data_IF_821938458578
#
_entry.id   IF_821938458578
#
_cell.length_a   1.000
_cell.length_b   1.000
_cell.length_c   1.000
_cell.angle_alpha   90.00
_cell.angle_beta   90.00
_cell.angle_gamma   90.00
#
_symmetry.space_group_name_H-M   'P 1'
#
loop_
_entity.id
_entity.type
_entity.pdbx_description
1 polymer ?
#
# COMPACT_ATOMS: atom_id res chain seq x y z
N UNK A 1 29.94 42.74 -11.37
CA UNK A 1 29.53 41.17 -11.47
C UNK A 1 28.72 40.68 -10.14
N UNK A 2 27.61 40.58 -9.81
CA UNK A 2 26.99 40.38 -8.43
C UNK A 2 26.64 38.51 -8.75
N UNK A 3 27.14 37.70 -8.16
CA UNK A 3 26.37 36.53 -8.45
C UNK A 3 25.53 36.20 -7.86
N UNK A 4 23.98 36.28 -8.28
CA UNK A 4 22.76 36.14 -8.27
C UNK A 4 22.50 34.41 -8.10
N UNK A 5 22.20 34.75 -5.99
CA UNK A 5 22.24 32.93 -5.46
C UNK A 5 21.04 32.67 -5.67
N UNK A 6 20.55 31.94 -6.51
CA UNK A 6 19.19 31.30 -6.93
C UNK A 6 18.76 30.49 -5.71
N UNK A 7 16.94 30.92 -5.50
CA UNK A 7 16.80 30.47 -4.22
C UNK A 7 16.86 28.77 -3.79
N UNK A 8 17.51 27.74 -3.36
CA UNK A 8 17.31 26.45 -3.63
C UNK A 8 15.86 26.00 -3.24
N UNK A 9 15.34 26.00 -4.25
CA UNK A 9 14.01 25.07 -3.73
C UNK A 9 13.78 23.74 -2.87
N UNK A 10 13.52 24.10 -1.33
CA UNK A 10 12.90 23.21 -0.16
C UNK A 10 12.02 22.81 -1.00
N UNK A 11 12.05 21.14 -1.51
CA UNK A 11 11.30 20.25 -1.55
C UNK A 11 10.60 19.90 -0.33
N UNK A 12 9.40 20.30 -0.45
CA UNK A 12 7.96 19.87 0.47
C UNK A 12 8.36 18.72 1.30
N UNK A 13 8.64 18.34 2.24
CA UNK A 13 8.66 16.83 2.89
C UNK A 13 7.52 16.72 2.78
N UNK A 14 7.09 15.96 2.40
CA UNK A 14 5.76 14.53 2.47
C UNK A 14 5.59 14.79 4.55
N UNK A 15 4.49 15.16 4.71
CA UNK A 15 4.25 15.21 6.12
C UNK A 15 3.84 13.73 6.42
N UNK A 16 4.78 12.70 7.09
CA UNK A 16 4.34 11.41 7.83
C UNK A 16 3.25 11.35 7.97
N UNK A 17 2.35 10.38 7.79
CA UNK A 17 0.66 9.79 8.70
C UNK A 17 0.93 9.20 9.03
N UNK A 18 1.36 9.75 10.41
CA UNK A 18 1.41 8.37 11.21
C UNK A 18 0.63 7.90 12.18
N UNK A 19 0.21 7.12 12.80
CA UNK A 19 -1.00 6.18 13.22
C UNK A 19 -1.34 7.09 14.62
N UNK A 20 -2.11 7.49 15.27
CA UNK A 20 -1.86 8.39 16.77
C UNK A 20 -1.87 7.35 17.80
N UNK A 21 -0.97 7.78 18.95
CA UNK A 21 -0.65 6.88 19.95
C UNK A 21 -2.32 6.06 20.72
N UNK A 22 -3.20 7.15 20.25
CA UNK A 22 -4.26 6.53 20.93
C UNK A 22 -5.08 5.31 19.74
N UNK A 23 -5.01 5.55 18.52
CA UNK A 23 -5.32 4.27 17.72
C UNK A 23 -4.82 3.36 18.07
N UNK A 24 -3.37 3.10 18.21
CA UNK A 24 -2.73 2.00 18.58
C UNK A 24 -3.14 1.48 20.28
N UNK A 25 -3.48 2.30 20.94
CA UNK A 25 -3.55 1.84 22.10
C UNK A 25 -5.11 1.36 22.50
N UNK A 26 -6.01 2.31 21.36
CA UNK A 26 -7.44 1.16 21.06
C UNK A 26 -7.38 0.13 20.24
N UNK A 27 -6.39 -0.17 19.83
CA UNK A 27 -6.14 -1.74 19.29
C UNK A 27 -5.58 -2.42 20.14
N UNK A 28 -4.76 -2.39 21.08
CA UNK A 28 -4.16 -2.82 22.04
C UNK A 28 -5.33 -3.73 23.20
N UNK A 29 -6.26 -2.46 23.65
CA UNK A 29 -7.70 -2.79 24.38
C UNK A 29 -8.87 -3.37 23.92
N UNK A 30 -8.70 -3.56 22.28
CA UNK A 30 -9.85 -4.50 21.65
C UNK A 30 -9.64 -5.69 21.75
N UNK A 31 -8.09 -5.96 21.83
CA UNK A 31 -7.09 -7.57 21.98
C UNK A 31 -7.39 -8.17 23.30
N UNK A 32 -6.88 -7.13 24.10
CA UNK A 32 -7.04 -7.35 25.52
C UNK A 32 -8.69 -7.72 26.06
N UNK A 33 -9.75 -6.81 25.36
CA UNK A 33 -11.01 -7.27 26.03
C UNK A 33 -11.28 -8.55 25.32
N UNK A 34 -11.10 -8.75 23.98
CA UNK A 34 -11.29 -10.09 23.32
C UNK A 34 -10.89 -11.40 24.15
N UNK A 35 -9.37 -11.39 24.15
CA UNK A 35 -9.19 -12.57 25.00
C UNK A 35 -9.76 -12.68 26.65
N UNK A 36 -10.06 -11.66 27.30
CA UNK A 36 -10.75 -11.95 28.49
C UNK A 36 -12.26 -12.11 28.48
N UNK A 37 -13.06 -11.83 27.29
CA UNK A 37 -13.90 -12.44 26.68
C UNK A 37 -13.99 -14.29 26.43
N UNK A 38 -13.10 -14.47 25.63
CA UNK A 38 -12.33 -16.00 24.94
C UNK A 38 -12.00 -16.60 26.59
N UNK A 39 -11.84 -16.17 27.75
CA UNK A 39 -11.54 -17.14 28.88
C UNK A 39 -12.81 -17.42 29.65
N UNK A 40 -13.77 -16.25 29.57
CA UNK A 40 -14.97 -17.10 29.93
C UNK A 40 -16.01 -17.52 29.31
N UNK A 41 -15.77 -17.23 27.80
CA UNK A 41 -16.19 -18.62 26.73
C UNK A 41 -15.30 -18.89 25.41
N UNK A 42 -14.82 -20.13 25.44
CA UNK A 42 -13.75 -20.70 24.66
C UNK A 42 -14.57 -20.85 22.96
N UNK A 43 -15.57 -21.06 23.14
CA UNK A 43 -15.92 -21.28 21.82
C UNK A 43 -16.09 -20.25 20.92
N UNK A 44 -15.49 -18.62 21.19
CA UNK A 44 -15.43 -17.31 20.49
C UNK A 44 -13.47 -17.80 20.02
N UNK A 45 -13.31 -18.79 20.38
CA UNK A 45 -11.71 -19.22 19.50
C UNK A 45 -11.94 -19.41 18.37
N UNK A 46 -13.12 -20.06 17.46
CA UNK A 46 -13.43 -19.92 16.27
C UNK A 46 -12.77 -18.59 15.33
N UNK A 47 -13.20 -17.51 15.91
CA UNK A 47 -12.62 -16.17 15.33
C UNK A 47 -10.98 -16.06 15.25
N UNK A 48 -10.21 -16.47 16.51
CA UNK A 48 -8.83 -16.10 16.41
C UNK A 48 -8.09 -16.03 15.43
N UNK A 49 -8.43 -17.51 14.56
CA UNK A 49 -7.59 -18.00 13.36
C UNK A 49 -7.66 -17.05 12.42
N UNK A 50 -9.35 -16.70 11.53
CA UNK A 50 -9.49 -15.41 10.57
C UNK A 50 -9.05 -14.47 10.85
N UNK A 51 -8.99 -14.13 12.38
CA UNK A 51 -8.64 -12.64 12.70
C UNK A 51 -7.40 -12.21 12.29
N UNK A 52 -6.35 -13.55 12.93
CA UNK A 52 -4.62 -13.43 12.86
C UNK A 52 -4.33 -13.27 11.46
N UNK A 53 -5.17 -14.51 10.70
CA UNK A 53 -5.04 -14.58 8.75
C UNK A 53 -5.20 -13.05 8.54
N UNK A 54 -6.07 -12.35 8.52
CA UNK A 54 -6.51 -11.03 8.04
C UNK A 54 -6.18 -9.57 8.59
N UNK A 55 -5.07 -9.56 9.89
CA UNK A 55 -3.83 -8.90 10.12
C UNK A 55 -2.60 -9.29 9.56
N UNK A 56 -2.75 -10.56 9.44
CA UNK A 56 -1.56 -10.91 8.28
C UNK A 56 -1.20 -10.93 6.96
N UNK A 57 -2.86 -10.90 6.40
CA UNK A 57 -2.99 -10.34 4.90
C UNK A 57 -3.08 -9.07 4.39
N UNK A 58 -3.53 -8.14 5.74
CA UNK A 58 -2.99 -6.55 5.71
C UNK A 58 -1.82 -5.85 6.00
N UNK A 59 -1.00 -7.14 6.71
CA UNK A 59 0.66 -6.39 6.35
C UNK A 59 1.31 -6.86 4.84
N UNK A 60 0.50 -7.79 4.58
CA UNK A 60 1.72 -9.18 3.12
C UNK A 60 0.69 -7.63 2.13
N UNK A 61 -0.28 -6.68 2.27
CA UNK A 61 -0.84 -5.76 1.40
C UNK A 61 -0.36 -4.40 1.51
N UNK A 62 0.06 -4.33 3.15
CA UNK A 62 0.87 -2.76 2.98
C UNK A 62 2.16 -2.60 2.31
N UNK A 63 2.67 -4.21 2.83
CA UNK A 63 4.39 -4.43 1.95
C UNK A 63 4.13 -4.02 0.53
N UNK A 64 3.54 -4.71 -0.46
CA UNK A 64 3.34 -4.94 -1.35
C UNK A 64 2.96 -2.98 -2.09
N UNK A 65 1.73 -2.58 -1.38
CA UNK A 65 1.77 -1.39 -1.73
C UNK A 65 2.78 -0.17 -1.65
N UNK A 66 3.42 -0.66 -0.57
CA UNK A 66 4.42 0.32 0.09
C UNK A 66 5.50 0.37 -1.16
N UNK A 67 5.68 -1.09 -1.62
CA UNK A 67 6.60 -1.12 -2.77
C UNK A 67 6.70 -0.87 -4.01
N UNK A 68 5.53 -0.21 -4.55
CA UNK A 68 4.58 0.06 -5.60
C UNK A 68 4.76 1.45 -5.48
N UNK A 69 5.33 2.10 -4.25
CA UNK A 69 5.11 4.09 -4.29
C UNK A 69 6.50 4.45 -5.09
N UNK A 70 6.57 5.48 -5.40
CA UNK A 70 7.59 6.21 -6.32
C UNK A 70 8.64 6.68 -4.99
N UNK A 71 8.48 6.49 -3.36
CA UNK A 71 9.34 6.86 -2.61
C UNK A 71 9.17 5.97 -1.18
N UNK A 72 8.43 4.59 -1.74
CA UNK A 72 8.43 3.13 -0.77
C UNK A 72 9.47 3.23 0.20
N UNK A 73 9.60 2.52 0.94
CA UNK A 73 10.92 2.27 1.96
C UNK A 73 11.21 1.06 0.99
N UNK A 74 12.79 0.80 0.86
CA UNK A 74 13.25 -0.37 0.18
C UNK A 74 13.05 -2.00 0.84
N UNK A 75 13.45 -2.47 0.42
CA UNK A 75 13.02 -4.21 1.38
C UNK A 75 13.92 -4.23 2.56
N UNK A 76 14.69 -3.56 2.47
CA UNK A 76 16.69 -3.51 3.27
C UNK A 76 15.18 -3.08 4.70
N UNK A 77 14.89 -1.62 4.30
CA UNK A 77 14.05 -0.94 5.50
C UNK A 77 12.81 -1.10 5.82
N UNK A 78 12.19 -1.85 5.05
CA UNK A 78 11.11 -2.83 6.01
C UNK A 78 11.35 -4.10 6.74
N UNK A 79 12.11 -4.60 6.23
CA UNK A 79 13.02 -5.69 7.08
C UNK A 79 13.47 -5.15 8.47
N UNK A 80 13.80 -4.09 8.51
CA UNK A 80 14.39 -3.47 10.08
C UNK A 80 13.69 -2.90 10.78
N UNK A 81 12.38 -2.10 9.89
CA UNK A 81 10.98 -2.08 10.34
C UNK A 81 10.47 -2.70 11.27
N UNK A 82 10.10 -3.90 10.33
CA UNK A 82 9.23 -5.02 11.00
C UNK A 82 10.30 -6.58 11.63
N UNK A 83 11.28 -5.71 11.98
CA UNK A 83 12.62 -6.67 12.31
C UNK A 83 12.37 -8.25 11.63
N UNK A 84 12.34 -8.45 10.73
CA UNK A 84 12.56 -9.55 10.18
C UNK A 84 13.45 -9.71 9.07
N UNK A 85 13.81 -11.52 8.54
CA UNK A 85 14.51 -11.41 7.12
C UNK A 85 14.23 -10.42 6.25
N UNK A 86 14.91 -9.95 5.46
CA UNK A 86 14.61 -9.52 3.85
C UNK A 86 13.99 -10.36 2.92
N UNK A 87 14.15 -11.36 2.87
CA UNK A 87 13.48 -12.65 2.33
C UNK A 87 11.96 -12.85 2.49
N UNK A 88 11.92 -12.49 3.57
CA UNK A 88 10.48 -12.45 4.55
C UNK A 88 9.77 -11.29 3.78
N UNK A 89 10.01 -10.40 3.42
CA UNK A 89 9.49 -9.05 3.13
C UNK A 89 8.95 -9.20 1.41
N UNK A 90 10.61 -9.82 0.91
CA UNK A 90 10.25 -10.43 -0.43
C UNK A 90 8.57 -11.09 -0.57
N UNK A 91 9.14 -12.14 -0.10
CA UNK A 91 7.48 -13.00 0.13
C UNK A 91 6.19 -12.38 0.09
N UNK A 92 6.06 -11.39 1.68
CA UNK A 92 4.93 -11.00 1.92
C UNK A 92 4.57 -9.92 1.22
N UNK A 93 5.52 -9.14 0.38
CA UNK A 93 5.06 -8.44 -0.76
C UNK A 93 4.81 -9.19 -2.33
N UNK A 94 5.06 -10.69 -2.72
CA UNK A 94 4.77 -11.04 -3.50
C UNK A 94 3.31 -11.89 -3.53
N UNK A 95 2.93 -12.30 -1.66
CA UNK A 95 1.65 -12.12 -1.78
C UNK A 95 0.59 -11.08 -1.19
N UNK A 96 1.09 -10.13 -1.28
CA UNK A 96 0.11 -8.76 -1.20
C UNK A 96 -0.12 -8.29 -2.51
N UNK A 97 0.69 -8.62 -3.54
CA UNK A 97 0.41 -8.61 -4.52
C UNK A 97 -0.74 -9.45 -5.16
N UNK A 98 -0.62 -10.75 -4.78
CA UNK A 98 -1.45 -11.79 -5.54
C UNK A 98 -2.99 -11.54 -4.64
N UNK A 99 -3.24 -10.89 -3.49
CA UNK A 99 -3.98 -10.44 -2.71
C UNK A 99 -4.92 -9.13 -3.11
N UNK A 100 -4.13 -8.40 -3.94
CA UNK A 100 -4.39 -7.50 -4.32
C UNK A 100 -5.15 -7.47 -5.72
N UNK A 101 -4.58 -8.22 -6.74
CA UNK A 101 -4.96 -9.12 -7.81
C UNK A 101 -6.59 -9.42 -7.53
N UNK A 102 -6.85 -10.42 -6.51
CA UNK A 102 -7.95 -11.10 -6.60
C UNK A 102 -9.04 -10.22 -5.84
N UNK A 103 -8.23 -9.12 -4.94
CA UNK A 103 -9.47 -8.23 -4.58
C UNK A 103 -9.84 -7.80 -5.70
N UNK A 104 -9.09 -6.83 -6.57
CA UNK A 104 -9.49 -6.31 -7.66
C UNK A 104 -10.55 -7.07 -8.84
N UNK A 105 -10.15 -8.14 -8.57
CA UNK A 105 -10.67 -9.24 -9.42
C UNK A 105 -12.41 -9.70 -8.97
N UNK A 106 -12.55 -9.87 -7.72
CA UNK A 106 -13.37 -9.24 -6.99
C UNK A 106 -14.48 -8.21 -7.35
N UNK A 107 -13.89 -7.08 -7.45
CA UNK A 107 -14.43 -5.97 -7.44
C UNK A 107 -15.00 -5.31 -9.13
N UNK A 108 -14.44 -6.16 -9.80
CA UNK A 108 -15.26 -6.56 -11.17
C UNK A 108 -14.04 -5.34 -12.21
N UNK A 109 -12.67 -4.75 -11.02
CA UNK A 109 -11.88 -3.61 -11.59
C UNK A 109 -11.20 -3.74 -13.00
N UNK A 110 -11.05 -4.97 -13.09
CA UNK A 110 -10.55 -5.21 -14.35
C UNK A 110 -11.13 -5.34 -15.46
N UNK A 111 -12.95 -5.00 -15.62
CA UNK A 111 -13.51 -4.93 -16.37
C UNK A 111 -14.16 -3.58 -16.56
N UNK A 112 -13.99 -2.64 -15.52
CA UNK A 112 -14.05 -1.41 -15.29
C UNK A 112 -12.91 -0.72 -16.43
N UNK A 113 -11.45 -1.20 -16.27
CA UNK A 113 -10.45 -0.19 -16.87
C UNK A 113 -10.77 -0.80 -18.01
N UNK A 114 -10.99 -2.29 -18.46
CA UNK A 114 -11.38 -2.55 -19.82
C UNK A 114 -12.72 -1.73 -20.86
N UNK A 115 -13.65 -1.80 -20.09
CA UNK A 115 -14.74 -0.61 -20.46
C UNK A 115 -14.51 0.55 -20.56
N UNK A 116 -13.20 1.45 -19.84
CA UNK A 116 -12.87 2.28 -20.17
C UNK A 116 -11.61 2.55 -21.15
N UNK A 117 -10.77 2.13 -21.54
CA UNK A 117 -9.95 1.56 -22.57
C UNK A 117 -10.99 1.76 -23.91
N UNK A 118 -12.07 0.69 -23.79
CA UNK A 118 -12.74 0.60 -24.42
C UNK A 118 -13.65 1.96 -25.43
N UNK A 119 -14.52 2.34 -24.22
CA UNK A 119 -14.79 3.56 -24.82
C UNK A 119 -13.89 4.79 -24.80
N UNK A 120 -12.86 4.73 -24.89
CA UNK A 120 -11.93 5.56 -24.81
C UNK A 120 -11.21 5.84 -26.50
N UNK A 121 -10.95 4.47 -27.08
CA UNK A 121 -10.89 3.91 -28.19
C UNK A 121 -12.06 4.36 -29.17
N UNK A 122 -13.68 4.05 -28.70
CA UNK A 122 -14.58 4.33 -29.74
C UNK A 122 -14.85 5.97 -29.62
N UNK A 123 -14.30 6.40 -28.28
CA UNK A 123 -14.53 8.13 -28.52
C UNK A 123 -13.37 8.90 -29.41
N UNK A 124 -12.39 8.24 -29.66
CA UNK A 124 -11.15 8.74 -30.33
C UNK A 124 -10.71 9.75 -29.32
N UNK A 125 -10.81 10.12 -28.25
CA UNK A 125 -10.21 10.51 -27.21
C UNK A 125 -8.74 10.04 -26.68
N UNK A 126 -7.51 10.78 -26.67
CA UNK A 126 -6.28 10.01 -26.19
C UNK A 126 -6.39 10.13 -24.71
N UNK A 127 -5.81 9.11 -24.27
CA UNK A 127 -5.71 9.18 -22.99
C UNK A 127 -4.93 10.49 -22.32
N UNK A 128 -5.41 10.84 -21.72
CA UNK A 128 -4.72 11.91 -20.89
C UNK A 128 -4.42 11.37 -19.30
N UNK A 129 -3.69 10.46 -19.10
CA UNK A 129 -2.51 10.11 -17.80
C UNK A 129 -1.85 10.73 -18.05
N UNK A 130 -1.24 11.33 -16.90
CA UNK A 130 -0.02 12.22 -16.46
C UNK A 130 0.84 11.61 -16.23
N UNK A 131 0.67 10.26 -16.17
CA UNK A 131 2.02 9.57 -15.51
C UNK A 131 2.59 8.87 -17.25
N UNK A 132 2.26 9.68 -18.05
CA UNK A 132 2.86 8.76 -19.45
C UNK A 132 3.99 9.64 -20.09
N UNK A 133 4.12 10.86 -19.88
CA UNK A 133 4.15 12.03 -20.81
C UNK A 133 6.01 12.39 -20.31
N UNK A 134 6.91 11.66 -20.41
CA UNK A 134 8.08 11.80 -21.01
C UNK A 134 9.12 10.96 -22.21
N UNK A 135 9.17 11.00 -22.96
CA UNK A 135 10.04 11.31 -23.94
C UNK A 135 10.10 12.09 -25.01
N UNK A 136 10.29 13.23 -25.57
CA UNK A 136 10.72 13.73 -26.97
C UNK A 136 11.04 12.82 -27.75
N UNK A 137 10.78 12.69 -28.89
CA UNK A 137 11.37 12.83 -30.38
C UNK A 137 11.45 14.04 -30.80
N UNK A 138 12.95 14.49 -30.96
CA UNK A 138 13.52 15.39 -31.83
C UNK A 138 14.59 15.20 -32.47
N UNK A 139 14.79 14.35 -33.33
CA UNK A 139 15.27 15.45 -34.62
C UNK A 139 16.42 15.91 -34.96
N UNK A 140 17.60 15.73 -34.99
CA UNK A 140 18.50 15.52 -36.37
C UNK A 140 19.67 15.00 -36.51
#
# INVERSE_FOLDING_TARGET
MTNEMEPSTSGKRHRRVVETEEYVAMLHRMVDALAKRLSDDPVGLVHVEPLRKHLGDAMNIAVAINQEKPHGYSFGELAKILNIRRESVFERAAKGRMLLANMRARLGVSSLRRHREARLQRAVLPDHNPAGGRHRASSS
#
